data_IF_667775875456
#
_entry.id   IF_667775875456
#
_cell.length_a   1.000
_cell.length_b   1.000
_cell.length_c   1.000
_cell.angle_alpha   90.00
_cell.angle_beta   90.00
_cell.angle_gamma   90.00
#
_symmetry.space_group_name_H-M   'P 1'
#
loop_
_entity.id
_entity.type
_entity.pdbx_description
1 polymer ?
#
# COMPACT_ATOMS: atom_id res chain seq x y z
N UNK A 1 -71.78 -8.92 -54.21
CA UNK A 1 -71.16 -7.62 -54.32
C UNK A 1 -70.88 -7.37 -52.87
N UNK A 2 -69.11 -7.08 -52.92
CA UNK A 2 -68.54 -6.52 -51.48
C UNK A 2 -69.42 -6.33 -50.38
N UNK A 3 -68.38 -7.49 -49.75
CA UNK A 3 -68.22 -7.88 -48.27
C UNK A 3 -66.94 -7.62 -48.02
N UNK A 4 -66.90 -6.68 -47.08
CA UNK A 4 -65.57 -5.85 -46.01
C UNK A 4 -65.39 -6.95 -45.53
N UNK A 5 -63.86 -7.17 -45.43
CA UNK A 5 -62.07 -7.31 -44.73
C UNK A 5 -62.12 -6.02 -43.59
N UNK A 6 -62.81 -6.60 -42.02
CA UNK A 6 -61.85 -6.42 -41.12
C UNK A 6 -61.40 -7.31 -40.21
N UNK A 7 -60.51 -7.58 -39.78
CA UNK A 7 -60.00 -8.20 -38.38
C UNK A 7 -60.23 -7.61 -37.20
N UNK A 8 -60.71 -8.09 -36.08
CA UNK A 8 -60.48 -7.45 -34.81
C UNK A 8 -59.31 -7.77 -33.85
N UNK A 9 -58.39 -6.71 -33.65
CA UNK A 9 -57.34 -6.50 -32.88
C UNK A 9 -57.23 -7.42 -31.38
N UNK A 10 -56.53 -8.49 -30.88
CA UNK A 10 -56.79 -8.90 -29.56
C UNK A 10 -55.76 -8.00 -29.48
N UNK A 11 -56.22 -7.58 -28.04
CA UNK A 11 -55.18 -7.19 -27.21
C UNK A 11 -54.94 -7.89 -25.70
N UNK A 12 -53.63 -8.22 -25.54
CA UNK A 12 -52.64 -8.88 -25.02
C UNK A 12 -52.11 -7.68 -24.26
N UNK A 13 -52.10 -7.40 -22.94
CA UNK A 13 -51.78 -6.63 -21.82
C UNK A 13 -50.70 -7.86 -21.45
N UNK A 14 -49.43 -7.86 -21.68
CA UNK A 14 -48.45 -8.42 -20.79
C UNK A 14 -47.65 -7.21 -19.91
N UNK A 15 -47.90 -7.59 -18.38
CA UNK A 15 -47.21 -6.56 -17.59
C UNK A 15 -45.67 -7.06 -17.40
N UNK A 16 -44.92 -6.53 -17.81
CA UNK A 16 -43.39 -7.13 -17.74
C UNK A 16 -43.38 -6.12 -16.11
N UNK A 17 -43.28 -7.11 -15.23
CA UNK A 17 -42.44 -6.75 -14.42
C UNK A 17 -41.13 -6.70 -14.11
N UNK A 18 -40.91 -5.55 -14.17
CA UNK A 18 -39.20 -5.04 -14.27
C UNK A 18 -38.36 -5.23 -13.24
N UNK A 19 -38.01 -6.46 -13.08
CA UNK A 19 -36.91 -7.04 -11.60
C UNK A 19 -35.85 -5.76 -11.92
N UNK A 20 -35.81 -4.67 -11.45
CA UNK A 20 -34.35 -3.47 -11.34
C UNK A 20 -33.55 -4.57 -10.41
N UNK A 21 -32.28 -5.10 -11.08
CA UNK A 21 -31.07 -5.62 -10.17
C UNK A 21 -30.55 -4.32 -8.88
N UNK A 22 -31.18 -4.92 -7.65
CA UNK A 22 -30.46 -4.21 -6.99
C UNK A 22 -29.51 -3.84 -7.11
N UNK A 23 -28.70 -2.93 -7.82
CA UNK A 23 -27.19 -2.53 -7.72
C UNK A 23 -26.59 -2.94 -6.33
N UNK A 24 -25.89 -3.66 -5.97
CA UNK A 24 -24.83 -3.78 -4.46
C UNK A 24 -24.32 -2.61 -4.45
N UNK A 25 -24.67 -2.11 -3.53
CA UNK A 25 -23.53 -1.04 -3.15
C UNK A 25 -22.37 -0.99 -3.11
N UNK A 26 -21.45 -0.90 -4.20
CA UNK A 26 -19.60 -0.81 -3.52
C UNK A 26 -19.58 -0.54 -2.03
N UNK A 27 -19.50 -0.94 -1.45
CA UNK A 27 -18.88 -1.49 0.06
C UNK A 27 -17.40 0.12 -0.15
N UNK A 28 -17.85 0.94 0.64
CA UNK A 28 -16.59 1.90 1.11
C UNK A 28 -15.66 1.21 1.72
N UNK A 29 -14.70 1.58 1.87
CA UNK A 29 -13.39 0.91 2.36
C UNK A 29 -12.72 2.23 3.30
N UNK A 30 -13.05 2.81 4.75
CA UNK A 30 -12.49 4.33 5.10
C UNK A 30 -12.20 3.95 6.32
N UNK A 31 -10.42 4.33 6.26
CA UNK A 31 -10.02 4.54 7.50
C UNK A 31 -8.99 5.19 7.75
N UNK A 32 -8.99 6.09 9.16
CA UNK A 32 -7.81 6.73 8.97
C UNK A 32 -6.62 6.24 10.22
N UNK A 33 -5.69 6.52 9.73
CA UNK A 33 -4.17 6.01 10.70
C UNK A 33 -4.08 6.92 11.55
N UNK A 34 -4.30 6.34 12.92
CA UNK A 34 -4.26 7.22 14.19
C UNK A 34 -2.76 7.41 14.56
N UNK A 35 -1.87 8.45 14.59
CA UNK A 35 -0.92 9.01 14.76
C UNK A 35 -0.73 9.45 16.49
N UNK A 36 0.01 8.74 17.04
CA UNK A 36 0.35 9.37 18.75
C UNK A 36 2.03 9.35 18.81
N UNK A 37 2.86 10.11 19.67
CA UNK A 37 3.70 9.87 20.31
C UNK A 37 4.09 8.53 21.49
N UNK A 38 4.73 7.88 21.32
CA UNK A 38 4.82 6.93 22.43
C UNK A 38 6.25 6.39 22.23
N UNK A 39 7.35 6.59 23.29
CA UNK A 39 8.52 6.53 23.45
C UNK A 39 9.83 7.09 22.71
N UNK A 40 8.89 8.45 22.69
CA UNK A 40 9.89 9.36 21.59
C UNK A 40 9.55 9.13 20.13
N UNK A 41 9.01 8.73 19.62
CA UNK A 41 9.02 7.96 18.24
C UNK A 41 7.41 8.09 17.93
N UNK A 42 6.72 8.50 16.60
CA UNK A 42 5.74 8.29 16.60
C UNK A 42 5.18 6.95 16.10
N UNK A 43 4.37 6.41 16.68
CA UNK A 43 3.94 5.39 16.40
C UNK A 43 1.97 5.64 15.70
N UNK A 44 1.99 4.22 15.04
CA UNK A 44 0.09 4.22 14.55
C UNK A 44 -0.32 3.24 15.38
N UNK A 45 -2.06 3.10 14.78
CA UNK A 45 -2.68 2.57 15.08
C UNK A 45 -4.07 2.83 14.61
N UNK A 46 -5.17 1.58 14.43
CA UNK A 46 -6.10 1.42 14.42
C UNK A 46 -6.65 2.91 14.98
N UNK A 47 -7.39 3.71 14.10
CA UNK A 47 -8.64 4.90 14.95
C UNK A 47 -9.81 3.86 15.65
N UNK A 48 -9.77 4.30 17.22
CA UNK A 48 -10.72 3.44 18.07
C UNK A 48 -11.53 4.51 17.90
N UNK A 49 -11.84 5.41 17.61
CA UNK A 49 -12.93 6.63 17.67
C UNK A 49 -13.75 6.95 16.42
N UNK A 50 -14.84 5.98 17.01
CA UNK A 50 -16.29 6.27 16.48
C UNK A 50 -16.93 7.73 16.09
N UNK A 51 -16.51 8.75 16.53
CA UNK A 51 -16.78 10.19 17.03
C UNK A 51 -15.98 10.73 15.84
N UNK A 52 -14.71 10.51 15.55
CA UNK A 52 -13.52 11.60 14.91
C UNK A 52 -12.68 10.57 14.01
N UNK A 53 -13.18 9.54 13.98
CA UNK A 53 -12.50 8.89 12.65
C UNK A 53 -13.27 7.69 12.37
N UNK A 54 -13.16 7.31 10.84
CA UNK A 54 -13.96 6.34 10.21
C UNK A 54 -12.66 4.85 10.12
N UNK A 55 -13.98 4.01 10.70
CA UNK A 55 -13.30 2.20 10.65
C UNK A 55 -14.43 1.22 9.97
N UNK A 56 -14.65 1.85 9.16
CA UNK A 56 -15.86 1.38 8.24
C UNK A 56 -15.87 0.21 6.96
N UNK A 57 -16.46 -0.75 7.39
CA UNK A 57 -16.46 -2.18 6.69
C UNK A 57 -14.87 -2.75 6.74
N UNK A 58 -14.82 -2.62 8.05
CA UNK A 58 -13.57 -3.74 8.20
C UNK A 58 -14.30 -5.13 8.58
N UNK A 59 -15.59 -5.57 8.39
CA UNK A 59 -16.28 -6.59 8.87
C UNK A 59 -16.73 -7.39 7.46
N UNK A 60 -16.43 -6.57 6.82
CA UNK A 60 -16.30 -7.35 5.46
C UNK A 60 -14.77 -7.99 4.39
N UNK A 61 -13.72 -7.65 5.46
CA UNK A 61 -12.66 -8.04 5.24
C UNK A 61 -12.12 -9.81 4.96
N UNK A 62 -12.96 -10.23 5.73
CA UNK A 62 -13.32 -11.53 5.51
C UNK A 62 -12.27 -12.44 6.76
N UNK A 63 -12.30 -11.36 7.91
CA UNK A 63 -11.23 -11.89 8.79
C UNK A 63 -12.02 -12.66 10.03
N UNK A 64 -11.61 -13.27 10.87
CA UNK A 64 -12.47 -13.64 12.35
C UNK A 64 -12.73 -12.54 12.99
N UNK A 65 -14.02 -12.57 13.84
CA UNK A 65 -14.46 -11.15 13.64
C UNK A 65 -13.53 -10.48 15.10
N UNK A 66 -13.75 -9.40 14.90
CA UNK A 66 -13.16 -8.26 15.92
C UNK A 66 -11.48 -8.99 15.39
N UNK A 67 -10.98 -9.57 14.26
CA UNK A 67 -9.71 -8.97 13.67
C UNK A 67 -9.24 -8.07 13.11
N UNK A 68 -8.50 -7.51 13.49
CA UNK A 68 -7.82 -6.32 12.65
C UNK A 68 -6.61 -6.70 12.01
N UNK A 69 -6.94 -6.08 10.79
CA UNK A 69 -6.13 -6.56 9.60
C UNK A 69 -4.39 -6.47 9.76
N UNK A 70 -3.64 -6.65 10.42
CA UNK A 70 -2.25 -7.13 10.74
C UNK A 70 -1.70 -7.80 9.92
N UNK A 71 -0.27 -7.58 9.22
CA UNK A 71 0.59 -8.32 8.24
C UNK A 71 1.20 -9.53 9.27
N UNK A 72 0.62 -10.91 8.48
CA UNK A 72 1.59 -12.15 8.88
C UNK A 72 2.64 -12.12 9.13
N UNK A 73 3.62 -11.25 8.44
CA UNK A 73 5.18 -11.49 8.56
C UNK A 73 5.72 -10.82 9.69
N UNK A 74 5.12 -9.29 9.35
CA UNK A 74 5.80 -8.51 10.20
C UNK A 74 4.85 -7.87 11.58
N UNK A 75 3.61 -8.58 11.78
CA UNK A 75 2.50 -7.90 13.00
C UNK A 75 2.27 -6.45 12.41
N UNK A 76 2.38 -5.62 11.15
CA UNK A 76 2.31 -4.23 10.89
C UNK A 76 0.84 -3.95 10.83
N UNK A 77 0.45 -2.85 10.96
CA UNK A 77 -1.12 -2.53 10.57
C UNK A 77 -1.19 -2.24 9.42
N UNK A 78 -2.39 -2.93 8.41
CA UNK A 78 -2.76 -2.59 6.87
C UNK A 78 -3.85 -2.06 7.20
N UNK A 79 -3.62 -0.52 6.71
CA UNK A 79 -5.32 0.30 6.39
C UNK A 79 -5.30 -0.22 4.98
N UNK A 80 -6.84 -0.35 4.95
CA UNK A 80 -7.54 -0.72 4.32
C UNK A 80 -8.97 0.33 3.45
N UNK A 81 -8.50 0.46 1.99
CA UNK A 81 -9.21 1.78 1.39
C UNK A 81 -9.80 0.80 0.10
N UNK A 82 -10.47 1.57 -0.19
CA UNK A 82 -11.09 1.37 -1.80
C UNK A 82 -10.70 2.45 -2.92
N UNK A 83 -9.73 1.91 -3.83
CA UNK A 83 -9.94 3.01 -4.88
C UNK A 83 -11.33 3.16 -6.19
N UNK A 84 -11.82 4.89 -6.22
CA UNK A 84 -12.79 4.91 -6.94
C UNK A 84 -12.60 5.41 -8.28
N UNK A 85 -13.52 5.13 -8.94
CA UNK A 85 -13.13 4.95 -10.91
C UNK A 85 -13.67 6.24 -11.01
N UNK A 86 -13.40 7.54 -11.20
CA UNK A 86 -13.75 8.79 -11.46
C UNK A 86 -13.70 8.79 -13.08
N UNK A 87 -14.54 9.86 -14.07
CA UNK A 87 -14.39 10.21 -15.14
C UNK A 87 -12.71 10.82 -15.27
N UNK A 88 -11.90 10.16 -15.96
CA UNK A 88 -10.41 10.16 -16.02
C UNK A 88 -9.17 10.09 -15.15
N UNK A 89 -9.88 9.45 -13.82
CA UNK A 89 -8.97 9.85 -12.78
C UNK A 89 -9.51 8.49 -11.99
N UNK A 90 -8.83 7.11 -11.69
CA UNK A 90 -9.01 6.56 -10.07
C UNK A 90 -8.40 6.76 -9.19
N UNK A 91 -8.72 7.15 -8.46
CA UNK A 91 -8.63 7.81 -6.50
C UNK A 91 -8.86 8.13 -5.77
N UNK A 92 -8.48 8.10 -4.63
CA UNK A 92 -8.95 7.89 -3.18
C UNK A 92 -8.25 9.66 -2.27
N UNK A 93 -8.76 9.46 -1.80
CA UNK A 93 -7.85 10.47 -0.19
C UNK A 93 -7.75 9.64 0.62
N UNK A 94 -8.22 8.56 0.97
CA UNK A 94 -8.25 7.52 2.00
C UNK A 94 -6.80 6.40 2.11
N UNK A 95 -6.36 6.36 2.88
CA UNK A 95 -6.74 6.86 4.67
C UNK A 95 -6.00 8.33 4.91
N UNK A 96 -6.99 8.55 5.63
CA UNK A 96 -6.47 9.65 6.08
C UNK A 96 -5.91 9.69 7.77
N UNK A 97 -4.56 10.86 8.06
CA UNK A 97 -3.79 10.87 8.98
C UNK A 97 -4.61 12.00 10.04
N UNK A 98 -4.96 10.83 11.57
CA UNK A 98 -4.93 11.62 12.63
C UNK A 98 -4.25 11.25 13.62
N UNK A 99 -4.21 12.77 14.24
CA UNK A 99 -4.18 12.85 15.96
C UNK A 99 -5.22 13.08 16.91
N UNK A 100 -5.64 13.01 18.00
CA UNK A 100 -6.41 13.46 19.02
C UNK A 100 -5.40 14.41 19.69
N UNK A 101 -6.17 15.77 20.54
CA UNK A 101 -5.15 16.48 20.77
C UNK A 101 -4.49 16.61 22.11
N UNK A 102 -3.08 17.17 22.18
CA UNK A 102 -2.17 16.21 22.95
C UNK A 102 -1.47 15.23 22.60
N UNK A 103 -1.68 14.51 21.46
CA UNK A 103 -1.40 13.22 21.17
C UNK A 103 0.18 13.84 20.58
N UNK A 104 0.19 14.89 19.89
CA UNK A 104 1.02 14.98 19.06
C UNK A 104 1.78 16.79 19.37
N UNK A 105 2.68 17.09 19.33
CA UNK A 105 3.24 18.89 20.06
C UNK A 105 2.55 19.59 19.70
N UNK A 106 2.58 20.66 19.18
CA UNK A 106 1.75 21.88 18.71
C UNK A 106 2.84 22.06 17.54
N UNK A 107 1.97 22.63 16.72
CA UNK A 107 3.12 23.28 15.40
C UNK A 107 3.73 21.97 14.87
N UNK A 108 4.41 20.66 15.26
CA UNK A 108 4.96 19.65 15.01
C UNK A 108 4.35 19.02 13.34
N UNK A 109 5.19 19.05 12.64
CA UNK A 109 5.40 18.91 11.29
C UNK A 109 5.54 17.32 10.88
N UNK A 110 4.71 16.80 10.34
CA UNK A 110 4.50 15.13 10.33
C UNK A 110 4.91 14.70 9.07
N UNK A 111 5.55 13.86 8.42
CA UNK A 111 6.22 13.23 7.22
C UNK A 111 6.05 11.83 7.22
N UNK A 112 5.74 11.29 6.06
CA UNK A 112 6.45 9.89 5.72
C UNK A 112 7.59 9.88 5.00
N UNK A 113 8.06 8.18 5.09
CA UNK A 113 8.92 7.97 4.23
C UNK A 113 8.79 6.92 3.84
N UNK A 114 8.46 6.80 2.21
CA UNK A 114 8.28 5.62 1.60
C UNK A 114 8.99 4.80 1.13
N UNK A 115 8.73 3.37 1.01
CA UNK A 115 10.01 2.42 0.93
C UNK A 115 9.46 1.27 0.49
N UNK A 116 10.24 0.43 -0.07
CA UNK A 116 9.77 -0.95 -0.77
C UNK A 116 9.34 -0.37 -2.46
N UNK A 117 8.48 -1.63 -2.83
CA UNK A 117 7.87 -2.04 -3.93
C UNK A 117 6.67 -2.07 -3.82
N UNK A 118 5.67 -1.67 -5.05
CA UNK A 118 4.09 -1.68 -5.29
C UNK A 118 3.96 -4.15 -4.91
N UNK A 119 3.66 -4.04 -3.77
CA UNK A 119 2.68 -5.24 -3.88
C UNK A 119 1.26 -5.46 -4.96
N UNK A 120 1.16 -6.73 -5.14
CA UNK A 120 -0.19 -6.66 -5.97
C UNK A 120 -0.76 -8.38 -5.93
N UNK A 121 -1.64 -7.85 -5.65
CA UNK A 121 -2.50 -9.70 -4.98
C UNK A 121 -3.03 -10.24 -6.91
N UNK A 122 -2.71 -10.34 -7.42
CA UNK A 122 -2.78 -10.84 -8.71
C UNK A 122 -4.20 -12.15 -8.22
N UNK A 123 -5.41 -11.48 -8.98
CA UNK A 123 -6.44 -12.82 -8.59
C UNK A 123 -6.68 -13.62 -9.46
N UNK A 124 -6.37 -14.01 -10.73
CA UNK A 124 -5.88 -14.82 -11.60
C UNK A 124 -4.78 -16.04 -10.70
N UNK A 125 -3.55 -15.50 -10.29
CA UNK A 125 -2.88 -16.32 -9.53
C UNK A 125 -3.27 -16.85 -7.93
N UNK A 126 -3.95 -16.24 -7.62
CA UNK A 126 -4.45 -15.97 -6.13
C UNK A 126 -3.25 -16.25 -5.33
N UNK A 127 -2.37 -15.14 -5.78
CA UNK A 127 -1.09 -15.07 -4.74
C UNK A 127 -0.65 -13.51 -4.77
N UNK A 128 0.09 -12.89 -3.59
CA UNK A 128 1.08 -12.03 -4.01
C UNK A 128 1.90 -11.71 -4.21
N UNK A 129 2.26 -10.74 -5.09
CA UNK A 129 3.36 -10.62 -6.43
C UNK A 129 3.85 -9.25 -6.31
N UNK A 130 5.00 -9.13 -6.99
CA UNK A 130 5.06 -7.27 -7.64
C UNK A 130 4.06 -7.01 -8.86
N UNK A 131 3.89 -5.87 -8.79
CA UNK A 131 3.05 -5.03 -9.91
C UNK A 131 3.09 -5.41 -10.91
N UNK A 132 1.85 -5.37 -12.17
CA UNK A 132 2.57 -5.22 -13.21
C UNK A 132 2.96 -4.37 -13.58
N UNK A 133 3.91 -4.84 -14.86
CA UNK A 133 4.94 -3.65 -15.63
C UNK A 133 4.20 -1.87 -16.00
N UNK A 134 4.86 -1.13 -15.93
CA UNK A 134 4.05 0.18 -16.25
C UNK A 134 3.12 0.73 -14.91
N UNK A 135 2.64 0.01 -14.15
CA UNK A 135 1.59 0.62 -13.13
C UNK A 135 1.66 0.93 -11.92
N UNK A 136 1.64 1.97 -11.64
CA UNK A 136 2.24 2.56 -10.15
C UNK A 136 0.66 3.09 -9.30
N UNK A 137 0.77 3.36 -8.00
CA UNK A 137 0.21 3.97 -7.33
C UNK A 137 0.70 5.51 -6.85
N UNK A 138 0.44 6.55 -7.50
CA UNK A 138 0.96 7.98 -6.97
C UNK A 138 0.51 8.55 -5.57
N UNK A 139 1.30 8.66 -4.85
CA UNK A 139 0.53 9.62 -3.75
C UNK A 139 0.88 11.20 -4.09
N UNK A 140 -0.07 11.97 -4.08
CA UNK A 140 0.08 13.10 -4.35
C UNK A 140 -1.18 13.74 -2.99
N UNK A 141 -0.41 15.49 -2.65
CA UNK A 141 -1.14 16.22 -1.37
C UNK A 141 -0.23 16.64 -0.85
N UNK A 142 1.87 15.71 -0.85
CA UNK A 142 2.39 16.20 -0.35
C UNK A 142 3.39 17.36 -0.03
N UNK A 143 3.16 17.85 0.56
CA UNK A 143 4.50 19.50 0.45
C UNK A 143 5.71 18.69 0.83
N UNK A 144 6.57 19.84 -0.15
CA UNK A 144 8.31 19.81 0.59
C UNK A 144 8.46 21.56 0.60
N UNK A 145 9.17 21.45 1.69
CA UNK A 145 10.01 22.81 2.33
C UNK A 145 11.08 22.97 1.57
N UNK A 146 11.67 23.41 0.80
CA UNK A 146 12.78 24.19 0.24
C UNK A 146 13.34 25.41 0.90
N UNK A 147 14.99 25.11 0.91
CA UNK A 147 15.48 26.73 1.28
C UNK A 147 15.69 27.43 0.42
N UNK A 148 15.07 28.53 -0.12
CA UNK A 148 14.31 29.61 -0.92
C UNK A 148 15.68 30.78 -0.51
N UNK A 149 16.99 30.95 -1.35
CA UNK A 149 17.32 32.13 -0.77
C UNK A 149 17.12 33.00 -1.42
N UNK A 150 16.96 33.22 -2.71
CA UNK A 150 16.42 34.22 -3.92
C UNK A 150 15.44 35.11 -4.30
N UNK A 151 14.80 35.29 -2.53
CA UNK A 151 13.80 36.19 -2.03
C UNK A 151 14.29 37.59 -1.70
N UNK A 152 15.57 37.54 -1.54
CA UNK A 152 16.47 39.14 -1.22
C UNK A 152 16.92 39.67 0.06
N UNK A 153 16.28 38.82 0.58
CA UNK A 153 16.11 39.19 2.14
C UNK A 153 17.07 38.50 3.18
N UNK A 154 17.24 38.88 4.46
CA UNK A 154 18.26 38.11 5.07
C UNK A 154 17.72 37.36 5.52
N UNK A 155 16.57 37.03 5.93
CA UNK A 155 15.47 35.88 5.50
C UNK A 155 14.68 35.40 4.67
N UNK A 156 14.74 34.48 3.78
CA UNK A 156 13.71 34.32 2.98
C UNK A 156 12.62 33.38 3.67
N UNK A 157 11.36 33.15 3.24
CA UNK A 157 10.56 32.24 3.45
C UNK A 157 11.06 30.82 2.49
N UNK A 158 10.77 29.81 3.14
CA UNK A 158 11.33 28.28 2.40
C UNK A 158 10.02 28.41 1.30
N UNK A 159 9.92 28.07 -0.19
CA UNK A 159 9.29 27.59 -0.99
C UNK A 159 8.58 26.46 -0.76
N UNK A 160 7.43 26.26 -1.07
CA UNK A 160 6.31 25.23 -0.85
C UNK A 160 6.49 24.85 -2.18
N UNK A 161 7.53 23.15 -2.42
CA UNK A 161 7.52 22.53 -3.70
C UNK A 161 6.38 21.44 -3.51
N UNK A 162 5.14 21.18 -4.38
CA UNK A 162 4.58 19.91 -4.03
C UNK A 162 5.29 19.23 -5.34
N UNK A 163 5.40 17.83 -4.24
CA UNK A 163 5.97 16.81 -4.49
C UNK A 163 5.01 15.74 -4.62
N UNK A 164 5.28 14.27 -5.65
CA UNK A 164 4.50 13.35 -5.46
C UNK A 164 5.29 12.53 -4.88
N UNK A 165 5.06 10.79 -5.05
CA UNK A 165 5.86 9.72 -4.46
C UNK A 165 4.69 8.98 -5.34
N UNK A 166 5.98 8.12 -6.73
CA UNK A 166 5.29 6.84 -6.83
C UNK A 166 5.89 5.56 -6.21
N UNK A 167 5.10 4.72 -6.24
CA UNK A 167 5.12 3.52 -6.11
C UNK A 167 4.75 2.81 -7.14
N UNK A 168 5.88 2.28 -7.42
CA UNK A 168 5.79 1.32 -8.94
C UNK A 168 6.74 -0.10 -8.34
N UNK A 169 6.69 -1.15 -9.13
CA UNK A 169 7.48 -3.12 -9.04
C UNK A 169 8.51 -2.16 -9.49
N UNK A 170 9.37 -0.75 -9.84
CA UNK A 170 10.65 -0.85 -9.78
C UNK A 170 11.31 -0.20 -8.40
N UNK A 171 10.33 -0.10 -7.24
CA UNK A 171 10.61 0.61 -6.53
C UNK A 171 9.70 2.02 -6.28
N UNK A 172 10.40 2.74 -5.27
CA UNK A 172 10.15 4.34 -4.86
C UNK A 172 10.85 5.11 -6.29
N UNK A 173 9.62 5.82 -6.90
CA UNK A 173 9.91 7.06 -7.83
C UNK A 173 9.29 8.59 -6.89
N UNK A 174 9.93 9.58 -7.62
CA UNK A 174 9.69 11.05 -7.13
C UNK A 174 10.46 11.28 -5.46
N UNK A 175 9.83 11.96 -4.90
CA UNK A 175 9.97 12.37 -3.89
C UNK A 175 9.76 11.02 -2.69
N UNK A 176 10.82 10.68 -2.15
CA UNK A 176 10.58 9.34 -0.46
C UNK A 176 10.04 9.78 0.29
N UNK A 177 9.86 11.19 0.79
CA UNK A 177 9.40 11.45 1.80
C UNK A 177 8.97 13.31 1.27
N UNK A 178 7.39 13.57 1.96
CA UNK A 178 6.42 14.58 1.72
C UNK A 178 5.58 14.94 3.30
N UNK A 179 5.57 16.17 3.58
CA UNK A 179 4.32 16.22 4.47
C UNK A 179 3.28 15.57 4.49
N UNK A 180 3.19 14.78 5.65
CA UNK A 180 1.30 14.34 5.96
C UNK A 180 0.48 15.69 6.45
N UNK A 181 0.88 16.63 7.38
CA UNK A 181 0.63 17.41 7.73
C UNK A 181 1.40 18.20 8.81
N UNK A 182 0.91 19.44 8.95
CA UNK A 182 1.06 20.24 10.62
C UNK A 182 -0.02 20.32 11.73
N UNK A 183 0.16 19.74 12.46
CA UNK A 183 -0.50 19.90 13.88
C UNK A 183 -1.03 21.29 14.17
N UNK A 184 -2.16 21.41 14.93
CA UNK A 184 -2.97 22.57 15.44
C UNK A 184 -2.24 22.94 16.40
N UNK A 185 -2.26 24.05 17.15
CA UNK A 185 -1.69 24.44 18.90
C UNK A 185 -2.41 23.93 19.92
N UNK A 186 -3.49 22.95 19.49
CA UNK A 186 -3.55 21.80 20.89
C UNK A 186 -2.99 20.70 20.61
N UNK A 187 -2.16 20.43 19.56
CA UNK A 187 -1.43 19.07 19.13
C UNK A 187 -2.19 18.22 18.05
N UNK A 188 -3.78 18.32 17.97
CA UNK A 188 -4.58 17.38 17.19
C UNK A 188 -4.01 17.52 15.65
N UNK A 189 -4.08 16.82 14.97
CA UNK A 189 -3.96 16.53 13.26
C UNK A 189 -5.09 15.48 12.99
N UNK A 190 -5.13 16.21 11.40
CA UNK A 190 -6.81 15.31 10.53
C UNK A 190 -5.81 15.88 9.37
N UNK A 191 -5.45 15.42 8.78
CA UNK A 191 -4.83 15.43 7.00
C UNK A 191 -5.15 14.10 5.88
N UNK A 192 -5.68 14.80 5.30
CA UNK A 192 -5.55 13.62 3.93
C UNK A 192 -4.88 13.66 2.80
N UNK A 193 -4.41 12.81 2.00
CA UNK A 193 -3.18 12.63 0.90
C UNK A 193 -4.16 11.98 -0.09
N UNK A 194 -3.99 12.16 -1.69
CA UNK A 194 -4.63 11.63 -2.93
C UNK A 194 -3.75 10.79 -3.44
N UNK A 195 -4.33 9.59 -3.33
CA UNK A 195 -3.85 8.55 -4.18
C UNK A 195 -4.44 8.33 -5.46
N UNK A 196 -3.41 7.65 -6.47
CA UNK A 196 -4.13 7.87 -7.58
C UNK A 196 -3.88 6.03 -7.99
N UNK A 197 -4.45 5.56 -8.90
CA UNK A 197 -3.66 4.37 -9.74
C UNK A 197 -3.38 4.59 -11.11
N UNK A 198 -2.60 5.09 -11.89
CA UNK A 198 -2.02 4.96 -13.35
C UNK A 198 -0.88 4.35 -13.47
N UNK A 199 -0.62 4.48 -15.02
CA UNK A 199 0.45 4.02 -15.24
C UNK A 199 1.81 5.16 -15.22
N UNK A 200 2.61 4.47 -15.67
CA UNK A 200 4.30 5.47 -15.93
C UNK A 200 4.10 6.58 -16.02
N UNK A 201 3.01 6.81 -17.01
CA UNK A 201 2.78 8.27 -18.03
C UNK A 201 2.00 8.73 -17.64
N UNK A 202 1.20 8.32 -15.93
CA UNK A 202 0.25 9.11 -15.55
C UNK A 202 -1.10 9.14 -16.16
N UNK A 203 -1.48 8.16 -17.13
CA UNK A 203 -2.87 7.83 -17.26
C UNK A 203 -3.57 6.86 -16.68
N UNK A 204 -4.94 7.61 -15.90
CA UNK A 204 -5.56 6.60 -15.44
C UNK A 204 -5.27 4.87 -15.68
N UNK A 205 -5.33 4.07 -15.07
CA UNK A 205 -5.84 2.30 -15.12
C UNK A 205 -4.61 1.83 -14.68
N UNK A 206 -4.70 0.58 -14.64
CA UNK A 206 -4.44 -0.67 -13.48
C UNK A 206 -5.01 -2.01 -13.62
N UNK A 207 -4.62 -3.06 -13.89
CA UNK A 207 -6.14 -4.11 -13.68
C UNK A 207 -6.30 -4.41 -11.95
N UNK A 208 -7.15 -5.39 -12.78
CA UNK A 208 -8.29 -5.38 -10.94
C UNK A 208 -7.65 -6.22 -10.26
N UNK A 209 -6.97 -5.87 -9.39
CA UNK A 209 -7.04 -6.18 -8.14
C UNK A 209 -6.41 -5.90 -7.06
N UNK A 210 -5.45 -6.13 -5.93
CA UNK A 210 -5.39 -5.34 -5.02
C UNK A 210 -3.95 -4.84 -4.85
N UNK A 211 -3.74 -3.60 -4.38
CA UNK A 211 -2.44 -2.87 -4.35
C UNK A 211 -2.22 -2.62 -2.78
N UNK A 212 -0.79 -2.85 -2.66
CA UNK A 212 -0.20 -2.48 -0.96
C UNK A 212 1.23 -1.62 -1.21
N UNK A 213 1.25 -0.92 -0.54
CA UNK A 213 2.49 -0.04 -0.46
C UNK A 213 2.83 0.19 0.94
N UNK A 214 3.98 0.77 1.48
CA UNK A 214 4.18 0.46 2.34
C UNK A 214 4.81 1.83 2.91
N UNK A 215 5.21 2.32 4.25
CA UNK A 215 5.77 3.50 4.74
C UNK A 215 5.75 3.87 6.21
N UNK A 216 6.69 4.71 6.68
CA UNK A 216 6.42 4.80 7.72
C UNK A 216 6.67 6.47 8.10
N UNK A 217 6.19 6.96 9.46
CA UNK A 217 5.87 8.18 9.85
C UNK A 217 7.43 8.62 10.54
N UNK A 218 7.46 10.21 10.30
CA UNK A 218 8.24 10.58 11.43
C UNK A 218 8.30 12.26 11.32
N UNK A 219 8.55 12.86 12.45
CA UNK A 219 8.64 14.31 12.58
C UNK A 219 10.08 15.03 12.88
N UNK A 220 10.28 16.16 12.91
CA UNK A 220 11.49 17.31 13.28
C UNK A 220 11.68 16.90 14.64
N UNK A 221 10.62 16.66 15.49
CA UNK A 221 11.07 16.37 16.88
C UNK A 221 11.45 15.00 17.22
N UNK A 222 10.65 13.99 16.56
CA UNK A 222 11.02 12.29 16.52
C UNK A 222 11.12 11.98 15.03
N UNK A 223 12.49 12.20 15.15
CA UNK A 223 13.37 12.39 13.78
C UNK A 223 13.62 10.45 13.55
N UNK A 224 13.32 9.77 14.41
CA UNK A 224 13.44 8.25 14.07
C UNK A 224 11.92 7.96 13.62
N UNK A 225 12.15 7.15 12.51
CA UNK A 225 10.86 6.90 11.95
C UNK A 225 10.08 5.10 12.56
N UNK A 226 8.89 5.79 12.41
CA UNK A 226 8.28 4.59 13.23
C UNK A 226 8.28 3.12 12.62
N UNK A 227 7.22 2.07 13.36
CA UNK A 227 7.21 0.95 12.45
C UNK A 227 6.85 1.01 11.08
N UNK A 228 6.88 0.18 10.19
CA UNK A 228 6.40 0.06 9.19
C UNK A 228 4.58 -0.33 8.43
N UNK A 229 4.20 0.91 8.39
CA UNK A 229 2.64 0.54 8.29
C UNK A 229 2.08 0.44 6.51
N UNK A 230 1.14 -0.78 6.29
CA UNK A 230 0.81 -0.98 5.33
C UNK A 230 -1.15 -0.11 4.59
N UNK A 231 -0.72 0.55 3.76
CA UNK A 231 -2.27 0.95 3.22
C UNK A 231 -2.66 -0.43 1.87
N UNK A 232 -3.42 -1.19 1.80
CA UNK A 232 -4.15 -1.66 1.09
C UNK A 232 -5.10 -1.25 0.39
N UNK A 233 -5.24 -0.94 -1.20
CA UNK A 233 -6.15 -0.48 -2.28
C UNK A 233 -6.45 -1.56 -2.48
N UNK A 234 -8.22 -1.67 -2.61
CA UNK A 234 -8.92 -2.45 -3.34
C UNK A 234 -9.25 -1.72 -4.90
N UNK A 235 -9.10 -2.23 -5.62
CA UNK A 235 -9.28 -1.40 -7.49
C UNK A 235 -10.19 -2.95 -7.92
N UNK A 236 -10.58 -2.95 -8.29
CA UNK A 236 -12.16 -3.50 -9.09
C UNK A 236 -12.12 -4.98 -8.74
N UNK A 237 -11.73 -5.49 -7.72
CA UNK A 237 -12.12 -6.94 -7.02
C UNK A 237 -13.53 -7.07 -6.66
N UNK A 238 -14.28 -8.11 -6.49
CA UNK A 238 -15.45 -8.25 -5.79
C UNK A 238 -15.51 -8.57 -4.54
N UNK A 239 -16.53 -8.32 -3.62
CA UNK A 239 -16.28 -8.44 -2.20
C UNK A 239 -15.26 -9.99 -1.93
N UNK A 240 -15.90 -11.02 -2.85
CA UNK A 240 -15.13 -12.24 -1.92
C UNK A 240 -13.82 -12.00 -3.01
N UNK A 241 -13.49 -11.42 -3.82
CA UNK A 241 -11.58 -12.02 -4.18
C UNK A 241 -10.99 -10.84 -3.29
N UNK A 242 -11.59 -9.58 -3.47
CA UNK A 242 -10.85 -8.69 -2.06
C UNK A 242 -10.34 -9.30 -0.94
N UNK A 243 -11.61 -10.28 0.09
CA UNK A 243 -10.97 -10.87 0.71
C UNK A 243 -10.43 -12.07 1.05
N UNK A 244 -10.09 -12.34 -0.34
CA UNK A 244 -9.36 -13.32 -0.60
C UNK A 244 -7.60 -12.55 -0.20
N UNK A 245 -7.81 -11.54 -1.31
CA UNK A 245 -6.63 -10.85 -0.68
C UNK A 245 -6.01 -10.62 0.36
N UNK A 246 -7.29 -10.10 1.38
CA UNK A 246 -6.73 -9.98 2.49
C UNK A 246 -6.33 -10.88 3.25
N UNK A 247 -6.90 -11.92 3.44
CA UNK A 247 -7.08 -12.62 4.10
C UNK A 247 -5.72 -13.93 4.04
N UNK A 248 -5.41 -14.15 2.82
CA UNK A 248 -3.47 -13.99 1.93
C UNK A 248 -2.40 -13.48 2.86
N UNK A 249 -2.98 -12.37 3.09
CA UNK A 249 -1.77 -11.42 3.77
C UNK A 249 -1.80 -11.43 5.00
N UNK A 250 -3.20 -11.64 5.89
CA UNK A 250 -3.40 -11.50 7.46
C UNK A 250 -3.15 -12.87 7.99
N UNK A 251 -3.56 -14.11 7.53
CA UNK A 251 -3.79 -15.48 7.86
C UNK A 251 -3.03 -16.49 7.66
N UNK A 252 -2.20 -16.22 6.19
CA UNK A 252 -1.34 -17.25 6.04
C UNK A 252 0.23 -16.56 5.76
N UNK A 253 0.94 -17.90 5.98
CA UNK A 253 2.80 -17.06 5.55
C UNK A 253 2.80 -16.73 4.02
N UNK A 254 3.05 -15.72 3.40
CA UNK A 254 3.84 -15.49 2.40
C UNK A 254 4.61 -15.87 2.08
N UNK A 255 6.07 -16.65 3.17
CA UNK A 255 7.02 -17.38 2.69
C UNK A 255 6.91 -18.60 3.71
N UNK A 256 7.84 -19.56 2.92
CA UNK A 256 7.88 -20.57 3.61
C UNK A 256 9.35 -20.50 4.23
N UNK A 257 9.87 -20.50 5.08
CA UNK A 257 11.16 -19.94 5.88
C UNK A 257 11.99 -21.06 5.68
N UNK A 258 11.57 -22.27 5.58
CA UNK A 258 12.45 -23.72 5.74
C UNK A 258 12.68 -23.90 3.60
N UNK A 259 11.99 -23.40 3.04
CA UNK A 259 12.46 -23.45 1.56
C UNK A 259 13.21 -22.11 1.23
N UNK A 260 12.88 -21.18 1.91
CA UNK A 260 13.88 -19.55 1.56
C UNK A 260 15.31 -19.99 2.35
N UNK A 261 15.16 -20.61 2.98
CA UNK A 261 16.73 -21.17 4.00
C UNK A 261 17.67 -21.80 2.82
N UNK A 262 16.83 -22.57 2.45
CA UNK A 262 17.45 -23.60 1.65
C UNK A 262 18.43 -22.89 0.21
N UNK A 263 17.28 -22.04 -0.22
CA UNK A 263 17.68 -20.85 -1.45
C UNK A 263 18.90 -20.16 -1.07
N UNK A 264 19.33 -19.43 0.37
CA UNK A 264 19.68 -18.79 1.16
C UNK A 264 21.26 -19.92 1.14
N UNK A 265 20.84 -20.81 1.59
CA UNK A 265 22.20 -21.73 1.74
C UNK A 265 22.81 -22.42 0.22
N UNK A 266 21.76 -22.43 -0.64
CA UNK A 266 22.44 -22.75 -1.92
C UNK A 266 23.26 -20.89 -2.10
N UNK A 267 23.13 -20.01 -2.30
CA UNK A 267 23.19 -18.90 -2.57
C UNK A 267 25.05 -18.77 -2.01
N UNK A 268 24.73 -19.04 -0.79
CA UNK A 268 25.98 -19.33 -0.17
C UNK A 268 27.02 -20.17 -0.85
N UNK A 269 26.61 -20.97 -0.91
CA UNK A 269 27.68 -22.33 -1.97
C UNK A 269 28.50 -21.54 -3.39
N UNK A 270 26.68 -21.04 -4.03
CA UNK A 270 27.49 -20.79 -5.24
C UNK A 270 27.95 -19.56 -5.85
N UNK A 271 27.69 -18.67 -4.77
CA UNK A 271 28.14 -17.15 -5.16
C UNK A 271 28.80 -16.78 -3.61
N UNK A 272 30.01 -17.25 -3.25
CA UNK A 272 30.77 -16.97 -2.32
C UNK A 272 31.39 -15.62 -2.30
N UNK A 273 31.56 -15.08 -3.45
CA UNK A 273 32.08 -13.52 -3.35
C UNK A 273 30.68 -12.12 -3.42
N UNK A 274 29.41 -12.77 -3.28
CA UNK A 274 28.07 -12.26 -2.64
C UNK A 274 28.11 -12.29 -1.41
N UNK A 275 27.78 -13.80 -1.11
CA UNK A 275 27.45 -14.50 0.03
C UNK A 275 28.53 -15.12 0.97
N UNK A 276 29.70 -14.47 1.69
CA UNK A 276 30.97 -15.19 2.31
C UNK A 276 30.88 -16.10 3.12
N UNK A 277 29.79 -16.00 3.62
CA UNK A 277 29.78 -16.79 5.06
C UNK A 277 27.92 -17.33 5.34
N UNK A 278 27.67 -18.55 5.96
CA UNK A 278 26.20 -18.76 6.74
C UNK A 278 26.04 -17.57 7.68
N UNK A 279 24.51 -16.75 7.11
CA UNK A 279 23.79 -16.44 8.09
C UNK A 279 22.69 -16.49 8.57
N UNK A 280 22.26 -15.76 9.69
CA UNK A 280 20.96 -16.04 10.11
C UNK A 280 19.78 -15.26 9.95
N UNK A 281 18.91 -16.13 9.53
CA UNK A 281 17.59 -15.41 8.77
C UNK A 281 17.16 -14.73 9.96
N UNK A 282 16.17 -13.13 9.17
CA UNK A 282 15.60 -12.41 10.52
C UNK A 282 14.52 -12.16 9.24
N UNK A 283 13.23 -10.97 10.00
CA UNK A 283 12.61 -10.48 9.25
C UNK A 283 13.00 -8.47 9.86
N UNK A 284 12.72 -8.16 8.49
CA UNK A 284 13.49 -6.51 8.46
C UNK A 284 12.34 -6.41 7.28
N UNK A 285 11.87 -5.00 7.95
CA UNK A 285 11.12 -4.36 6.83
C UNK A 285 9.89 -5.30 6.07
N UNK A 286 9.74 -6.17 6.23
CA UNK A 286 8.61 -6.61 5.50
C UNK A 286 9.44 -7.97 4.61
N UNK A 287 10.52 -7.95 4.78
CA UNK A 287 11.33 -9.04 3.94
C UNK A 287 11.99 -9.94 5.18
N UNK A 288 11.86 -11.72 4.83
CA UNK A 288 12.34 -12.63 5.38
C UNK A 288 13.96 -12.56 5.12
N UNK A 289 15.06 -12.22 5.64
CA UNK A 289 16.38 -11.79 5.23
C UNK A 289 17.77 -12.23 5.28
N UNK A 290 18.27 -12.43 5.01
CA UNK A 290 20.02 -12.53 5.66
C UNK A 290 20.91 -11.48 5.20
N UNK A 291 21.76 -11.51 6.17
CA UNK A 291 22.68 -9.93 5.91
C UNK A 291 24.37 -10.70 6.10
N UNK A 292 25.15 -10.18 5.49
CA UNK A 292 26.44 -10.39 5.38
C UNK A 292 27.30 -9.46 5.71
N UNK A 293 28.84 -9.96 6.16
CA UNK A 293 29.88 -9.15 6.95
C UNK A 293 30.34 -8.36 5.56
N UNK A 294 30.46 -8.87 4.65
CA UNK A 294 30.31 -7.56 3.30
C UNK A 294 29.53 -6.59 2.65
N UNK A 295 28.28 -6.51 4.02
CA UNK A 295 26.92 -5.75 3.37
C UNK A 295 26.16 -6.00 2.87
N UNK A 296 26.15 -7.00 1.76
CA UNK A 296 25.11 -7.26 1.39
C UNK A 296 24.13 -8.10 1.87
N UNK A 297 22.91 -7.86 1.53
CA UNK A 297 21.89 -8.84 1.93
C UNK A 297 20.82 -8.93 1.36
N UNK A 298 20.10 -10.13 1.46
CA UNK A 298 19.28 -11.25 0.57
C UNK A 298 17.75 -11.21 1.43
N UNK A 299 17.08 -11.44 0.60
CA UNK A 299 15.54 -11.33 1.44
C UNK A 299 15.00 -11.49 0.18
N UNK A 300 13.37 -12.45 0.94
CA UNK A 300 12.24 -12.78 -0.15
C UNK A 300 11.25 -11.97 0.59
N UNK A 301 10.64 -11.33 -0.45
CA UNK A 301 9.03 -10.78 -0.12
C UNK A 301 7.85 -10.88 -1.40
N UNK A 302 6.87 -10.87 -1.58
CA UNK A 302 6.17 -11.10 -2.35
C UNK A 302 6.20 -11.85 -4.04
N UNK A 303 6.70 -12.92 -3.43
CA UNK A 303 7.08 -13.99 -4.41
C UNK A 303 8.36 -13.81 -5.44
N UNK A 304 9.18 -12.83 -4.47
CA UNK A 304 10.31 -12.20 -4.91
C UNK A 304 11.61 -12.53 -4.40
N UNK A 305 12.81 -12.34 -5.00
CA UNK A 305 14.18 -12.02 -4.26
C UNK A 305 14.60 -10.88 -4.40
N UNK A 306 15.28 -10.13 -3.59
CA UNK A 306 15.99 -8.94 -3.44
C UNK A 306 17.15 -8.97 -2.95
N UNK A 307 18.37 -7.93 -3.08
CA UNK A 307 19.54 -7.99 -2.64
C UNK A 307 19.66 -6.45 -2.60
N UNK A 308 20.46 -6.08 -1.72
CA UNK A 308 20.49 -4.39 -1.40
C UNK A 308 22.05 -4.85 -0.57
N UNK A 309 23.01 -3.19 -0.61
CA UNK A 309 24.31 -3.17 0.41
C UNK A 309 25.11 -3.56 -0.91
N UNK A 310 26.46 -3.51 -0.23
CA UNK A 310 27.83 -4.27 -0.77
C UNK A 310 27.77 -3.73 -2.40
N UNK A 311 27.93 -4.87 -3.05
CA UNK A 311 28.12 -4.35 -4.65
C UNK A 311 26.97 -3.92 -5.19
N UNK A 312 25.78 -4.15 -4.11
CA UNK A 312 24.23 -3.56 -5.03
C UNK A 312 23.91 -2.35 -5.12
N UNK A 313 24.53 -1.92 -3.58
CA UNK A 313 24.50 0.04 -3.34
C UNK A 313 23.28 0.00 -2.38
N UNK A 314 22.86 0.94 -2.21
CA UNK A 314 21.89 1.22 -1.23
C UNK A 314 20.73 1.10 -1.43
N UNK A 315 20.14 0.82 -2.65
CA UNK A 315 19.10 0.52 -3.23
C UNK A 315 18.38 -0.89 -2.85
N UNK A 316 17.43 -1.49 -2.99
CA UNK A 316 16.67 -2.91 -3.05
C UNK A 316 16.53 -3.31 -4.57
N UNK A 317 17.41 -4.18 -5.01
CA UNK A 317 17.20 -4.71 -6.19
C UNK A 317 16.89 -6.11 -6.35
N UNK A 318 15.26 -5.98 -7.44
CA UNK A 318 15.05 -7.37 -7.58
C UNK A 318 16.17 -8.34 -8.58
N UNK A 319 15.89 -9.14 -7.79
CA UNK A 319 17.08 -10.41 -8.26
C UNK A 319 16.39 -11.67 -9.32
N UNK A 320 14.76 -11.78 -8.74
CA UNK A 320 13.74 -12.52 -9.58
C UNK A 320 12.55 -13.47 -8.97
N UNK A 321 11.99 -13.87 -9.48
CA UNK A 321 10.72 -14.61 -9.16
C UNK A 321 11.61 -16.13 -8.39
N UNK A 322 10.97 -16.05 -6.72
CA UNK A 322 11.07 -16.78 -5.80
C UNK A 322 11.14 -18.22 -6.29
N UNK A 323 9.89 -18.42 -7.10
CA UNK A 323 9.91 -19.74 -7.92
C UNK A 323 10.96 -20.29 -9.01
N UNK A 324 11.30 -18.99 -9.48
CA UNK A 324 12.43 -19.70 -10.46
C UNK A 324 13.62 -19.94 -10.19
N UNK A 325 14.14 -19.09 -9.29
CA UNK A 325 15.52 -19.00 -8.27
C UNK A 325 15.49 -20.37 -7.62
N UNK A 326 14.13 -20.90 -6.86
CA UNK A 326 14.41 -22.09 -6.27
C UNK A 326 14.35 -23.50 -7.10
N UNK A 327 13.59 -23.38 -8.48
CA UNK A 327 14.06 -24.08 -9.78
C UNK A 327 15.61 -24.44 -10.14
N UNK A 328 15.99 -23.17 -10.17
CA UNK A 328 17.48 -22.83 -10.41
C UNK A 328 18.40 -23.83 -10.02
N UNK A 329 18.21 -23.18 -8.59
CA UNK A 329 18.85 -24.23 -7.21
C UNK A 329 18.88 -25.89 -6.79
N UNK A 330 17.41 -26.49 -7.71
CA UNK A 330 16.85 -27.67 -7.79
C UNK A 330 16.59 -27.93 -6.50
N UNK A 331 15.65 -27.02 -6.07
CA UNK A 331 14.84 -27.10 -4.66
C UNK A 331 13.62 -27.38 -4.93
#
# INVERSE_FOLDING_TARGET
>A
MLHKTTYPYFWLLVSWLSLVPIVSQAQSFHQDIEVRIANQRLVTDFCQRSDMCSIYGIEFLGLPEGQLPHDHLTGQPIYVTQLVNFPGVIAIDSPGFFASEGDLSAGEIVRYQASGHLAYWHPALQRWTLAPQGTQIRLAGGLDLQPDQSCGRVFCPPEIITGFTSYSREGIGGASSLIVGETQPNGALHSHLDWFLESDQGTPGGPAGAYMVEMRLFSEQHSTPSELLYILFNHALSESEFQQAVTARVLQPSIDPVRTDKLFDWAEANFPDLFPHTANSFIALGYYARCYQNGVCVGVKDDHVFSTGGTFGAGIVEVGELTALLNQAGL
#
